data_IF_226067199354
#
_entry.id   IF_226067199354
#
_cell.length_a   1.000
_cell.length_b   1.000
_cell.length_c   1.000
_cell.angle_alpha   90.00
_cell.angle_beta   90.00
_cell.angle_gamma   90.00
#
_symmetry.space_group_name_H-M   'P 1'
#
loop_
_entity.id
_entity.type
_entity.pdbx_description
1 polymer ?
#
# COMPACT_ATOMS: atom_id res chain seq x y z
N UNK A 1 6.58 -15.10 9.44
CA UNK A 1 8.18 -15.14 9.59
C UNK A 1 8.35 -15.39 11.14
N UNK A 2 7.85 -14.08 12.30
CA UNK A 2 8.11 -14.75 13.78
C UNK A 2 7.37 -15.87 14.15
N UNK A 3 6.74 -16.28 14.18
CA UNK A 3 5.62 -17.30 14.27
C UNK A 3 6.19 -18.88 13.98
N UNK A 4 6.62 -18.77 12.92
CA UNK A 4 7.67 -19.97 12.13
C UNK A 4 8.68 -20.45 13.00
N UNK A 5 9.30 -19.25 13.20
CA UNK A 5 10.88 -19.47 14.08
C UNK A 5 10.98 -19.33 15.46
N UNK A 6 9.31 -19.27 16.37
CA UNK A 6 8.87 -19.11 17.24
C UNK A 6 9.92 -18.17 17.88
N UNK A 7 10.11 -17.15 16.97
CA UNK A 7 10.59 -15.89 17.79
C UNK A 7 9.50 -14.84 18.62
N UNK A 8 9.51 -14.48 19.63
CA UNK A 8 8.45 -13.53 20.75
C UNK A 8 8.80 -12.25 20.35
N UNK A 9 7.74 -12.20 20.03
CA UNK A 9 7.37 -10.28 19.70
C UNK A 9 6.96 -9.50 20.61
N UNK A 10 7.79 -8.58 21.14
CA UNK A 10 6.97 -7.90 22.56
C UNK A 10 6.62 -6.61 21.77
N UNK A 11 6.31 -5.69 22.49
CA UNK A 11 5.84 -4.56 21.98
C UNK A 11 6.21 -3.45 21.44
N UNK A 12 7.67 -3.53 21.60
CA UNK A 12 8.87 -2.50 21.54
C UNK A 12 9.15 -3.37 19.47
N UNK A 13 9.33 -4.57 19.50
CA UNK A 13 9.45 -4.70 18.40
C UNK A 13 7.82 -5.11 17.42
N UNK A 14 7.11 -5.19 17.96
CA UNK A 14 5.80 -4.65 16.79
C UNK A 14 5.87 -3.20 16.47
N UNK A 15 6.11 -2.60 17.20
CA UNK A 15 6.20 -0.42 16.83
C UNK A 15 7.44 -0.68 16.03
N UNK A 16 8.53 -0.73 16.45
CA UNK A 16 10.07 -1.09 14.93
C UNK A 16 9.51 -1.42 14.23
N UNK A 17 8.90 -2.71 14.05
CA UNK A 17 8.54 -3.26 12.48
C UNK A 17 7.14 -1.94 12.38
N UNK A 18 6.12 -2.08 12.41
CA UNK A 18 5.39 -0.82 12.56
C UNK A 18 5.90 0.60 11.54
N UNK A 19 6.80 1.24 12.33
CA UNK A 19 7.56 2.61 11.74
C UNK A 19 8.56 1.97 10.68
N UNK A 20 9.15 0.77 10.44
CA UNK A 20 9.63 0.51 9.51
C UNK A 20 8.79 0.59 8.08
N UNK A 21 7.63 -0.18 8.43
CA UNK A 21 6.77 -0.61 7.48
C UNK A 21 6.07 0.96 7.09
N UNK A 22 5.98 1.90 7.84
CA UNK A 22 5.18 3.02 7.36
C UNK A 22 6.38 3.92 6.56
N UNK A 23 7.66 3.60 6.79
CA UNK A 23 8.87 4.41 6.34
C UNK A 23 8.52 3.93 4.89
N UNK A 24 9.13 2.35 5.04
CA UNK A 24 9.27 1.73 3.55
C UNK A 24 8.24 2.02 2.99
N UNK A 25 6.44 1.86 3.39
CA UNK A 25 5.83 2.10 2.20
C UNK A 25 5.82 3.94 1.28
N UNK A 26 6.32 4.92 1.91
CA UNK A 26 6.78 6.07 1.85
C UNK A 26 7.18 5.67 0.20
N UNK A 27 8.18 4.97 0.60
CA UNK A 27 9.04 4.61 -0.55
C UNK A 27 8.84 3.90 -1.58
N UNK A 28 7.65 3.35 -1.76
CA UNK A 28 7.26 2.20 -2.76
C UNK A 28 7.14 3.23 -4.17
N UNK A 29 8.21 3.07 -4.76
CA UNK A 29 8.49 3.30 -6.34
C UNK A 29 7.81 1.62 -7.11
N UNK A 30 7.07 1.99 -7.77
CA UNK A 30 6.40 0.91 -8.44
C UNK A 30 7.34 -0.21 -9.38
N UNK A 31 8.17 -0.92 -8.72
CA UNK A 31 9.21 -1.97 -9.10
C UNK A 31 7.94 -3.36 -8.94
N UNK A 32 8.71 -3.96 -10.24
CA UNK A 32 7.81 -5.16 -10.03
C UNK A 32 7.85 -6.52 -9.39
N UNK A 33 6.60 -6.97 -8.63
CA UNK A 33 6.44 -8.19 -8.48
C UNK A 33 7.68 -8.43 -6.95
N UNK A 34 8.60 -9.20 -7.20
CA UNK A 34 10.01 -9.53 -6.58
C UNK A 34 10.63 -9.04 -6.19
N UNK A 35 11.55 -8.03 -6.23
CA UNK A 35 12.41 -6.88 -5.77
C UNK A 35 11.71 -6.01 -5.14
N UNK A 36 10.58 -5.40 -5.36
CA UNK A 36 9.41 -5.15 -4.08
C UNK A 36 9.08 -5.32 -3.10
N UNK A 37 8.94 -6.99 -3.00
CA UNK A 37 8.61 -7.62 -1.80
C UNK A 37 9.91 -7.61 -0.81
N UNK A 38 11.02 -8.00 -1.16
CA UNK A 38 11.93 -8.20 -0.32
C UNK A 38 12.83 -6.96 -0.20
N UNK A 39 12.41 -5.79 -0.71
CA UNK A 39 12.87 -4.50 -0.81
C UNK A 39 12.22 -4.19 0.48
N UNK A 40 10.82 -4.23 0.99
CA UNK A 40 9.65 -3.79 1.29
C UNK A 40 9.56 -4.51 2.94
N UNK A 41 9.90 -6.20 2.84
CA UNK A 41 9.90 -6.86 3.29
C UNK A 41 11.57 -6.86 4.50
N UNK A 42 12.33 -7.14 3.95
CA UNK A 42 13.50 -7.24 4.79
C UNK A 42 13.78 -5.98 6.02
N UNK A 43 13.84 -4.66 5.77
CA UNK A 43 13.76 -3.66 6.71
C UNK A 43 13.20 -4.50 7.63
N UNK A 44 11.42 -4.34 7.36
CA UNK A 44 10.68 -4.63 8.45
C UNK A 44 11.25 -5.84 9.62
N UNK A 45 11.93 -6.89 8.93
CA UNK A 45 12.39 -8.35 9.58
C UNK A 45 13.31 -7.91 10.35
N UNK A 46 13.88 -7.36 9.58
CA UNK A 46 15.30 -6.73 10.48
C UNK A 46 15.01 -6.06 11.21
N UNK A 47 14.10 -4.67 11.61
CA UNK A 47 13.69 -4.01 12.58
C UNK A 47 13.02 -4.76 14.15
N UNK A 48 12.48 -6.23 13.72
CA UNK A 48 12.03 -6.51 14.55
C UNK A 48 12.85 -7.86 15.48
N UNK A 49 14.01 -8.03 14.59
CA UNK A 49 15.06 -9.08 14.90
C UNK A 49 14.44 -10.43 13.94
N UNK A 50 13.97 -10.55 13.41
CA UNK A 50 13.39 -11.37 12.86
C UNK A 50 14.19 -12.15 11.56
N UNK A 51 14.26 -13.56 11.64
CA UNK A 51 15.11 -13.95 10.66
C UNK A 51 14.47 -13.70 8.83
N UNK A 52 15.43 -12.97 7.89
CA UNK A 52 14.95 -12.76 6.93
C UNK A 52 15.32 -13.80 5.71
N UNK A 53 15.38 -14.70 5.66
CA UNK A 53 16.08 -16.04 4.61
C UNK A 53 14.41 -16.75 4.40
N UNK A 54 13.43 -16.81 5.27
CA UNK A 54 12.21 -17.53 4.66
C UNK A 54 11.90 -16.42 3.71
N UNK A 55 12.02 -15.12 3.37
CA UNK A 55 11.59 -13.86 2.53
C UNK A 55 11.94 -15.10 0.91
N UNK A 56 12.94 -15.19 0.85
CA UNK A 56 13.38 -16.40 -0.46
C UNK A 56 12.55 -17.46 -0.85
N UNK A 57 11.61 -18.47 0.26
CA UNK A 57 10.47 -19.16 0.20
C UNK A 57 9.23 -18.11 -0.19
N UNK A 58 8.73 -16.87 0.56
CA UNK A 58 7.83 -16.39 0.38
C UNK A 58 7.55 -15.88 -0.64
N UNK A 59 9.07 -15.32 -1.76
CA UNK A 59 8.69 -14.95 -2.96
C UNK A 59 8.37 -15.88 -4.26
N UNK A 60 8.59 -16.99 -4.14
CA UNK A 60 7.74 -18.10 -4.60
C UNK A 60 5.97 -17.82 -4.84
N UNK A 61 5.60 -17.17 -3.74
CA UNK A 61 4.39 -17.13 -3.31
C UNK A 61 3.48 -15.80 -3.83
N UNK A 62 4.68 -14.97 -3.75
CA UNK A 62 4.33 -13.59 -3.46
C UNK A 62 3.39 -13.37 -4.49
N UNK A 63 2.92 -13.25 -5.86
CA UNK A 63 2.40 -13.06 -6.55
C UNK A 63 0.72 -12.82 -6.14
N UNK A 64 0.68 -13.55 -5.46
CA UNK A 64 -0.64 -14.14 -4.36
C UNK A 64 -1.47 -12.50 -3.99
N UNK A 65 -0.15 -12.26 -2.68
CA UNK A 65 -0.35 -11.32 -1.70
C UNK A 65 -0.05 -10.24 -2.63
N UNK A 66 0.23 -9.98 -3.63
CA UNK A 66 0.87 -8.55 -4.34
C UNK A 66 -0.73 -8.47 -5.35
N UNK A 67 -1.40 -9.20 -6.07
CA UNK A 67 -2.69 -8.72 -6.14
C UNK A 67 -3.40 -8.13 -5.70
N UNK A 68 -3.72 -8.18 -4.20
CA UNK A 68 -4.62 -7.91 -3.21
C UNK A 68 -3.84 -6.74 -2.91
N UNK A 69 -2.70 -6.80 -2.48
CA UNK A 69 -1.89 -5.71 -1.87
C UNK A 69 -2.49 -4.51 -3.34
N UNK A 70 -2.22 -4.91 -4.48
CA UNK A 70 -2.24 -3.71 -5.63
C UNK A 70 -3.52 -3.49 -5.71
N UNK A 71 -4.86 -3.95 -5.92
CA UNK A 71 -6.54 -4.28 -5.70
C UNK A 71 -6.89 -3.29 -4.51
N UNK A 72 -6.09 -3.95 -3.26
CA UNK A 72 -6.47 -2.87 -1.97
C UNK A 72 -6.06 -1.60 -1.80
N UNK A 73 -4.81 -1.29 -2.05
CA UNK A 73 -4.27 -0.28 -2.32
C UNK A 73 -5.50 0.95 -3.44
N UNK A 74 -5.40 0.54 -4.28
CA UNK A 74 -6.16 0.75 -5.49
C UNK A 74 -7.81 1.49 -4.74
N UNK A 75 -8.34 0.69 -4.61
CA UNK A 75 -9.46 0.46 -3.89
C UNK A 75 -9.77 1.22 -2.67
N UNK A 76 -8.76 1.61 -1.86
CA UNK A 76 -8.66 2.84 -0.83
C UNK A 76 -8.89 3.91 -1.27
N UNK A 77 -7.52 3.90 -2.14
CA UNK A 77 -7.33 5.17 -2.80
C UNK A 77 -8.84 6.33 -3.72
N UNK A 78 -9.54 5.14 -4.20
CA UNK A 78 -10.77 5.76 -4.70
C UNK A 78 -12.13 5.91 -3.83
N UNK A 79 -12.00 5.20 -2.30
CA UNK A 79 -12.87 5.51 -1.54
C UNK A 79 -12.47 6.87 -0.56
N UNK A 80 -10.76 6.67 -0.81
CA UNK A 80 -10.43 8.09 -0.04
C UNK A 80 -10.90 9.56 -0.96
N UNK A 81 -10.67 9.87 -1.86
CA UNK A 81 -11.18 10.57 -3.40
C UNK A 81 -12.61 10.58 -3.22
N UNK A 82 -13.56 9.57 -2.89
CA UNK A 82 -14.85 9.80 -3.18
C UNK A 82 -15.25 10.46 -1.70
N UNK A 83 -15.17 9.94 -0.50
CA UNK A 83 -15.24 9.82 1.07
C UNK A 83 -14.90 11.81 0.92
N UNK A 84 -13.79 12.35 0.45
CA UNK A 84 -13.39 13.88 0.59
C UNK A 84 -13.71 14.57 -0.73
N UNK A 85 -14.30 14.10 -2.04
CA UNK A 85 -15.04 14.86 -2.56
C UNK A 85 -16.74 15.34 -1.86
N UNK A 86 -17.43 13.98 -1.49
CA UNK A 86 -18.65 14.26 -0.73
C UNK A 86 -18.23 15.37 0.20
N UNK A 87 -17.11 15.09 1.39
CA UNK A 87 -17.39 15.98 2.45
C UNK A 87 -17.02 17.69 2.00
N UNK A 88 -16.20 18.00 0.68
CA UNK A 88 -16.10 19.20 0.17
C UNK A 88 -16.87 19.95 -0.35
N UNK A 89 -17.95 19.27 -0.38
CA UNK A 89 -18.95 19.76 -1.15
C UNK A 89 -18.98 19.20 -3.10
N UNK A 90 -19.98 18.98 -3.67
CA UNK A 90 -19.00 19.00 -4.62
C UNK A 90 -18.99 20.36 -5.48
N UNK A 91 -17.55 20.28 -5.35
CA UNK A 91 -16.81 21.66 -6.71
C UNK A 91 -17.35 20.59 -7.49
N UNK A 92 -18.51 20.22 -8.43
CA UNK A 92 -18.69 19.79 -9.34
C UNK A 92 -17.38 20.45 -10.60
N UNK A 93 -16.34 19.80 -11.11
CA UNK A 93 -15.61 20.76 -12.05
C UNK A 93 -16.44 20.34 -13.33
N UNK A 94 -17.55 19.85 -13.51
CA UNK A 94 -18.75 19.73 -14.86
C UNK A 94 -19.55 20.12 -15.08
N UNK A 95 -19.36 21.66 -14.76
CA UNK A 95 -19.60 22.68 -15.28
C UNK A 95 -18.62 23.45 -16.07
N UNK A 96 -18.01 22.72 -16.47
CA UNK A 96 -17.10 22.77 -17.13
C UNK A 96 -17.27 23.79 -18.87
N UNK A 97 -16.66 24.60 -18.73
CA UNK A 97 -17.33 25.50 -20.07
C UNK A 97 -17.72 24.65 -21.10
N UNK A 98 -17.16 23.41 -21.34
CA UNK A 98 -17.76 22.30 -22.33
C UNK A 98 -18.85 22.19 -22.48
N UNK A 99 -19.62 22.02 -21.31
CA UNK A 99 -21.51 21.25 -20.94
C UNK A 99 -22.42 22.99 -21.04
N UNK A 100 -21.60 24.11 -21.08
CA UNK A 100 -22.29 25.20 -21.00
C UNK A 100 -22.33 25.63 -23.11
N UNK A 101 -20.78 24.85 -23.41
CA UNK A 101 -20.57 25.35 -25.17
C UNK A 101 -21.98 24.47 -25.51
N UNK A 102 -21.95 23.33 -24.88
CA UNK A 102 -23.15 22.23 -25.68
C UNK A 102 -24.44 22.41 -25.43
N UNK A 103 -24.65 23.68 -24.07
CA UNK A 103 -25.97 24.39 -24.10
C UNK A 103 -26.38 25.75 -25.11
N UNK A 104 -25.04 26.02 -25.13
CA UNK A 104 -25.38 26.94 -26.49
C UNK A 104 -25.61 26.86 -27.74
N UNK A 105 -25.23 25.72 -28.04
CA UNK A 105 -25.36 25.05 -29.18
C UNK A 105 -26.87 24.96 -29.82
N UNK A 106 -27.70 24.34 -29.23
CA UNK A 106 -28.98 23.67 -28.80
C UNK A 106 -29.86 25.42 -29.20
#
# INVERSE_FOLDING_TARGET
VAHWFGVPLGPGALAAGFAAAAITTMGAVGLPGTVSFVSSIAPIAIAMGVPVVPLGLLVAVETIPDIFRTLGNVAMNIAATRAISLRAGDQDPGLSETDELLRGSA
#
